data_IF_838314642842
#
_entry.id   IF_838314642842
#
_cell.length_a   1.000
_cell.length_b   1.000
_cell.length_c   1.000
_cell.angle_alpha   90.00
_cell.angle_beta   90.00
_cell.angle_gamma   90.00
#
_symmetry.space_group_name_H-M   'P 1'
#
loop_
_entity.id
_entity.type
_entity.pdbx_description
1 polymer ?
#
# COMPACT_ATOMS: atom_id res chain seq x y z
N UNK A 1 26.23 8.43 8.58
CA UNK A 1 24.57 8.88 8.37
C UNK A 1 24.37 8.48 7.01
N UNK A 2 24.97 9.61 6.08
CA UNK A 2 24.83 9.51 4.65
C UNK A 2 24.32 8.46 4.03
N UNK A 3 25.34 7.84 4.13
CA UNK A 3 25.97 6.45 3.24
C UNK A 3 24.78 5.49 3.91
N UNK A 4 24.76 4.78 5.28
CA UNK A 4 23.65 4.39 5.86
C UNK A 4 22.17 3.94 5.28
N UNK A 5 21.81 5.75 5.40
CA UNK A 5 20.34 5.68 4.49
C UNK A 5 20.46 5.49 3.26
N UNK A 6 21.38 5.68 2.43
CA UNK A 6 21.61 4.96 1.14
C UNK A 6 21.20 3.39 1.17
N UNK A 7 22.09 2.88 2.15
CA UNK A 7 21.91 1.20 1.93
C UNK A 7 20.69 0.82 2.40
N UNK A 8 19.78 1.15 2.97
CA UNK A 8 18.23 1.16 3.44
C UNK A 8 17.25 1.30 2.60
N UNK A 9 17.53 2.73 1.64
CA UNK A 9 16.82 3.07 0.88
C UNK A 9 17.13 2.12 -0.63
N UNK A 10 18.40 1.68 -0.75
CA UNK A 10 18.01 0.32 -1.62
C UNK A 10 17.61 -1.49 -1.44
N UNK A 11 17.65 -1.58 0.36
CA UNK A 11 17.28 -2.52 0.85
C UNK A 11 15.57 -2.46 0.62
N UNK A 12 15.27 -1.33 0.97
CA UNK A 12 13.83 -1.76 0.81
C UNK A 12 12.99 -1.50 -0.55
N UNK A 13 14.00 -1.17 -1.38
CA UNK A 13 13.67 -1.10 -2.97
C UNK A 13 13.88 -2.80 -3.55
N UNK A 14 14.90 -3.26 -3.02
CA UNK A 14 15.48 -5.04 -3.82
C UNK A 14 14.08 -5.75 -2.91
N UNK A 15 13.56 -5.29 -1.38
CA UNK A 15 12.97 -6.88 -1.13
C UNK A 15 11.51 -6.05 -1.78
N UNK A 16 10.78 -4.82 -2.38
CA UNK A 16 9.50 -4.91 -2.98
C UNK A 16 10.01 -5.30 -4.00
N UNK A 17 10.86 -5.00 -5.30
CA UNK A 17 11.07 -5.44 -6.20
C UNK A 17 10.96 -7.06 -6.16
N UNK A 18 11.19 -7.78 -5.19
CA UNK A 18 11.38 -9.44 -4.98
C UNK A 18 10.25 -9.67 -4.73
N UNK A 19 9.52 -8.95 -4.00
CA UNK A 19 7.88 -9.21 -3.54
C UNK A 19 7.12 -9.15 -4.92
N UNK A 20 6.68 -7.86 -5.37
CA UNK A 20 6.40 -7.66 -6.65
C UNK A 20 6.76 -9.11 -7.68
N UNK A 21 8.00 -8.96 -7.48
CA UNK A 21 8.12 -10.23 -8.81
C UNK A 21 8.11 -11.50 -8.77
N UNK A 22 7.66 -12.08 -7.43
CA UNK A 22 7.04 -13.12 -6.73
C UNK A 22 5.50 -13.19 -6.78
N UNK A 23 5.31 -12.44 -7.65
CA UNK A 23 3.28 -12.29 -7.23
C UNK A 23 2.56 -12.46 -5.91
N UNK A 24 3.61 -11.13 -4.51
CA UNK A 24 3.13 -11.37 -3.32
C UNK A 24 2.50 -10.06 -3.43
N UNK A 25 1.51 -9.98 -2.27
CA UNK A 25 1.07 -8.96 -1.98
C UNK A 25 1.80 -7.88 -1.32
N UNK A 26 1.91 -6.24 -1.85
CA UNK A 26 2.71 -5.33 -0.99
C UNK A 26 1.39 -4.40 -1.13
N UNK A 27 1.76 -3.78 0.26
CA UNK A 27 0.80 -3.31 0.72
C UNK A 27 1.69 -1.64 1.70
N UNK A 28 1.06 -0.71 1.36
CA UNK A 28 1.39 0.96 1.75
C UNK A 28 0.30 1.86 1.88
N UNK A 29 0.80 2.73 3.03
CA UNK A 29 -0.40 3.42 3.48
C UNK A 29 0.35 4.61 3.85
N UNK A 30 -0.30 5.72 3.96
CA UNK A 30 -0.11 7.50 3.87
C UNK A 30 0.86 7.54 3.28
N UNK A 31 1.76 8.03 3.49
CA UNK A 31 2.83 8.44 2.81
C UNK A 31 3.86 7.29 2.10
N UNK A 32 3.93 6.16 2.56
CA UNK A 32 4.54 5.26 2.17
C UNK A 32 4.32 4.86 0.54
N UNK A 33 3.37 5.06 -0.40
CA UNK A 33 3.16 4.77 -1.29
C UNK A 33 4.29 5.61 -2.27
N UNK A 34 4.63 6.79 -1.32
CA UNK A 34 5.76 7.17 -2.44
C UNK A 34 7.41 6.44 -2.46
N UNK A 35 7.13 5.28 -1.90
CA UNK A 35 8.27 4.25 -1.63
C UNK A 35 8.09 3.38 -3.10
N UNK A 36 7.00 3.24 -3.34
CA UNK A 36 6.37 2.26 -3.69
C UNK A 36 7.21 2.84 -5.16
N UNK A 37 6.81 4.58 -5.66
CA UNK A 37 6.82 5.00 -7.13
C UNK A 37 8.28 5.33 -6.92
N UNK A 38 9.15 5.77 -5.73
CA UNK A 38 10.57 5.77 -5.83
C UNK A 38 11.47 4.42 -6.27
N UNK A 39 10.73 3.26 -6.32
CA UNK A 39 11.70 2.09 -6.27
C UNK A 39 10.85 1.14 -7.36
N UNK A 40 10.07 2.40 -8.19
CA UNK A 40 9.31 1.81 -9.66
C UNK A 40 7.95 0.49 -9.44
N UNK A 41 7.46 0.18 -8.31
CA UNK A 41 6.93 -0.48 -7.91
C UNK A 41 5.05 -0.23 -8.42
N UNK A 42 4.40 -1.26 -9.04
CA UNK A 42 3.29 -1.16 -9.25
C UNK A 42 3.13 -0.48 -10.64
N UNK A 43 3.54 -0.35 -11.81
CA UNK A 43 3.45 0.74 -12.92
C UNK A 43 2.08 0.31 -13.03
N UNK A 44 1.33 1.37 -13.85
CA UNK A 44 -0.22 1.59 -14.25
C UNK A 44 -1.14 1.17 -13.62
N UNK A 45 -0.73 0.34 -12.25
CA UNK A 45 -2.15 -0.11 -11.08
C UNK A 45 -2.60 1.59 -10.83
N UNK A 46 -4.09 1.01 -9.70
CA UNK A 46 -4.64 2.13 -9.33
C UNK A 46 -4.09 1.83 -8.02
N UNK A 47 -3.87 3.45 -7.12
CA UNK A 47 -3.47 3.47 -5.71
C UNK A 47 -4.45 4.44 -5.27
N UNK A 48 -4.26 4.62 -4.49
CA UNK A 48 -4.68 5.51 -3.03
C UNK A 48 -3.25 5.85 -2.52
N UNK A 49 -3.27 7.32 -1.86
CA UNK A 49 -2.52 7.89 -0.67
C UNK A 49 -2.94 8.70 0.03
N UNK A 50 -1.69 9.55 1.20
CA UNK A 50 -2.56 10.12 1.86
C UNK A 50 -2.74 11.50 1.17
N UNK A 51 -3.65 13.06 1.27
CA UNK A 51 -4.12 13.44 0.24
C UNK A 51 -3.27 14.43 -0.09
N UNK A 52 -2.10 15.05 0.14
CA UNK A 52 -0.84 16.03 0.53
C UNK A 52 -0.22 15.25 -1.08
N UNK A 53 0.11 13.58 -0.53
CA UNK A 53 0.94 13.29 -1.39
C UNK A 53 0.02 12.92 -2.62
N UNK A 54 -0.82 13.09 -3.70
CA UNK A 54 -1.78 13.12 -4.44
C UNK A 54 -1.08 13.85 -5.63
N UNK A 55 -0.87 15.11 -5.67
CA UNK A 55 0.11 15.51 -6.56
C UNK A 55 1.70 15.11 -6.90
N UNK A 56 1.84 14.48 -6.06
CA UNK A 56 3.78 13.78 -5.98
C UNK A 56 3.01 12.17 -6.57
N UNK A 57 2.07 11.72 -6.40
CA UNK A 57 2.01 10.32 -7.11
C UNK A 57 1.05 10.12 -8.62
N UNK A 58 0.76 11.65 -8.36
CA UNK A 58 0.12 11.38 -10.04
C UNK A 58 1.45 12.23 -11.71
N UNK A 59 2.30 12.59 -10.70
CA UNK A 59 3.83 12.75 -11.84
C UNK A 59 4.02 11.84 -12.27
N UNK A 60 4.29 12.46 -14.03
CA UNK A 60 4.40 11.32 -15.22
C UNK A 60 3.45 9.75 -15.29
N UNK A 61 2.29 10.23 -15.09
CA UNK A 61 1.15 9.37 -15.22
C UNK A 61 1.57 8.07 -14.97
N UNK A 62 2.28 7.60 -13.30
CA UNK A 62 3.58 6.22 -13.50
C UNK A 62 1.97 5.63 -13.10
N UNK A 63 0.79 6.11 -12.35
CA UNK A 63 -0.25 5.63 -11.53
C UNK A 63 -1.28 5.95 -11.90
N UNK A 64 -2.52 5.24 -11.68
CA UNK A 64 -4.10 5.47 -11.84
C UNK A 64 -4.01 6.19 -10.33
N UNK A 65 -5.30 7.16 -9.57
CA UNK A 65 -5.34 7.51 -8.51
C UNK A 65 -6.75 7.23 -7.99
N UNK A 66 -7.19 6.77 -7.05
CA UNK A 66 -8.44 6.81 -6.54
C UNK A 66 -8.38 7.69 -4.96
N UNK A 67 -9.66 8.10 -4.64
CA UNK A 67 -9.94 8.99 -3.30
C UNK A 67 -10.46 7.81 -2.03
N UNK A 68 -10.60 6.46 -2.63
CA UNK A 68 -10.75 5.79 -1.73
C UNK A 68 -10.08 5.48 -0.28
N UNK A 69 -10.60 4.99 0.46
CA UNK A 69 -9.75 5.08 2.16
C UNK A 69 -8.60 3.91 1.83
N UNK A 70 -9.32 2.60 0.93
CA UNK A 70 -8.64 1.47 0.66
C UNK A 70 -8.78 1.23 -1.07
N UNK A 71 -7.74 0.95 -1.70
CA UNK A 71 -7.60 0.84 -2.84
C UNK A 71 -6.76 -1.07 -3.08
N UNK A 72 -7.22 -1.50 -3.88
CA UNK A 72 -6.84 -3.30 -4.17
C UNK A 72 -6.84 -3.41 -4.99
N UNK A 73 -5.52 -3.48 -5.95
CA UNK A 73 -5.37 -4.38 -7.45
C UNK A 73 -4.50 -4.83 -7.37
N UNK A 74 -5.22 -5.81 -7.48
CA UNK A 74 -4.09 -7.13 -7.82
C UNK A 74 -3.42 -7.68 -6.36
N UNK A 75 -2.27 -7.63 -6.36
CA UNK A 75 -1.26 -7.44 -5.26
C UNK A 75 -1.28 -6.30 -4.66
N UNK A 76 -1.18 -5.03 -4.97
CA UNK A 76 -0.79 -3.98 -4.62
C UNK A 76 -2.33 -3.89 -3.67
N UNK A 77 -1.73 -2.99 -2.19
CA UNK A 77 -2.86 -2.38 -1.58
C UNK A 77 -2.56 -1.43 -0.98
N UNK A 78 -2.96 -0.46 -0.93
CA UNK A 78 -2.48 1.13 -0.33
C UNK A 78 -4.09 1.80 0.03
N UNK A 79 -4.22 2.37 0.77
CA UNK A 79 -4.61 3.43 2.11
C UNK A 79 -4.60 4.63 2.55
N UNK A 80 -4.89 5.77 2.67
CA UNK A 80 -4.48 7.41 3.15
C UNK A 80 -4.33 7.56 4.00
N UNK A 81 -4.53 7.31 4.98
CA UNK A 81 -3.93 7.42 6.67
C UNK A 81 -4.46 6.98 8.18
N UNK A 82 -4.09 7.70 9.17
CA UNK A 82 -4.41 7.01 10.08
C UNK A 82 -6.30 6.73 10.32
N UNK A 83 -6.74 7.24 10.06
CA UNK A 83 -8.27 7.21 9.81
C UNK A 83 -8.65 6.50 9.49
N UNK A 84 -7.96 5.80 8.39
CA UNK A 84 -8.07 4.31 7.44
C UNK A 84 -7.16 2.97 7.77
N UNK A 85 -6.44 3.08 8.38
CA UNK A 85 -5.81 1.96 9.17
C UNK A 85 -6.30 0.47 9.52
N UNK A 86 -7.39 0.72 9.83
CA UNK A 86 -8.23 -0.47 10.21
C UNK A 86 -8.70 -1.04 8.60
N UNK A 87 -9.14 -0.31 8.06
CA UNK A 87 -9.86 -0.60 7.17
C UNK A 87 -8.82 -1.19 6.19
N UNK A 88 -7.63 -0.94 6.26
CA UNK A 88 -6.08 -1.22 5.49
C UNK A 88 -6.08 -2.47 6.03
N UNK A 89 -5.94 -2.54 7.48
CA UNK A 89 -5.53 -3.70 8.33
C UNK A 89 -6.51 -4.75 7.55
N UNK A 90 -8.07 -4.67 7.82
CA UNK A 90 -9.09 -5.27 7.23
C UNK A 90 -8.56 -6.03 5.44
N UNK A 91 -8.42 -5.34 4.78
CA UNK A 91 -8.01 -5.08 3.84
C UNK A 91 -7.07 -6.35 3.57
N UNK A 92 -5.90 -6.25 4.05
CA UNK A 92 -4.88 -7.43 3.84
C UNK A 92 -5.00 -8.70 4.89
N UNK A 93 -6.02 -8.56 5.99
CA UNK A 93 -6.54 -9.74 6.44
C UNK A 93 -7.13 -10.82 5.15
N UNK A 94 -8.15 -9.45 4.80
CA UNK A 94 -9.20 -10.74 4.08
C UNK A 94 -8.16 -10.97 2.62
N UNK A 95 -7.42 -10.27 1.97
CA UNK A 95 -6.44 -10.71 0.90
C UNK A 95 -5.58 -11.74 1.12
N UNK A 96 -5.61 -11.93 1.91
CA UNK A 96 -4.39 -12.93 2.59
C UNK A 96 -5.35 -14.34 3.30
N UNK A 97 -6.58 -13.90 4.07
CA UNK A 97 -7.24 -15.41 4.57
C UNK A 97 -8.84 -15.18 4.78
N UNK A 98 -9.03 -14.42 3.22
CA UNK A 98 -10.50 -14.43 3.01
C UNK A 98 -11.32 -13.68 4.14
N UNK A 99 -12.50 -13.68 3.52
CA UNK A 99 -13.75 -12.60 4.01
C UNK A 99 -13.96 -13.39 5.68
N UNK A 100 -13.59 -14.61 5.33
CA UNK A 100 -14.61 -15.44 7.07
C UNK A 100 -13.44 -15.21 7.54
N UNK A 101 -12.07 -14.84 7.64
CA UNK A 101 -11.33 -14.28 8.69
C UNK A 101 -11.41 -13.05 9.04
N UNK A 102 -11.50 -12.54 7.86
CA UNK A 102 -11.55 -10.30 8.23
C UNK A 102 -12.59 -10.37 9.16
N UNK A 103 -14.06 -11.16 8.43
CA UNK A 103 -15.05 -10.77 9.67
C UNK A 103 -15.64 -11.01 10.77
N UNK A 104 -14.85 -12.03 11.54
CA UNK A 104 -14.68 -11.85 13.19
C UNK A 104 -13.45 -11.02 13.47
N UNK A 105 -12.59 -10.46 12.72
CA UNK A 105 -11.35 -9.76 13.49
C UNK A 105 -12.21 -7.99 13.20
N UNK A 106 -12.80 -7.68 12.54
CA UNK A 106 -13.22 -6.63 12.57
C UNK A 106 -14.50 -6.15 13.81
N UNK A 107 -15.39 -7.68 13.54
CA UNK A 107 -16.36 -7.50 14.91
C UNK A 107 -15.99 -7.38 16.02
N UNK A 108 -14.34 -7.88 16.31
CA UNK A 108 -13.51 -8.06 17.56
C UNK A 108 -13.18 -6.14 18.04
N UNK A 109 -13.10 -5.33 16.85
CA UNK A 109 -12.89 -4.24 17.09
C UNK A 109 -13.89 -3.19 17.11
N UNK A 110 -14.96 -3.80 16.95
CA UNK A 110 -16.24 -3.09 16.90
C UNK A 110 -16.07 -2.19 15.30
N UNK A 111 -15.97 -2.48 14.37
CA UNK A 111 -16.03 -2.38 13.17
C UNK A 111 -16.85 -3.00 12.14
N UNK A 112 -17.38 -2.31 10.80
CA UNK A 112 -18.15 -3.13 10.31
C UNK A 112 -16.98 -3.66 9.16
N UNK A 113 -17.25 -4.95 8.53
CA UNK A 113 -16.28 -4.84 7.33
C UNK A 113 -17.32 -5.17 5.92
#
# INVERSE_FOLDING_TARGET
MKEEIGVYFKLVGSLLQQQEKAGRIVAAICAAPTALKSHGIGPGKLLTSYPSLKKQMLENNVYKYSEEDVVVDGQLITSRGPGTAFKFGLAIVEKLLGKEAAGPVAKGLLLEN
#
